data_IF_954451587003
#
_entry.id   IF_954451587003
#
_cell.length_a   1.000
_cell.length_b   1.000
_cell.length_c   1.000
_cell.angle_alpha   90.00
_cell.angle_beta   90.00
_cell.angle_gamma   90.00
#
_symmetry.space_group_name_H-M   'P 1'
#
loop_
_entity.id
_entity.type
_entity.pdbx_description
1 polymer ?
#
# COMPACT_ATOMS: atom_id res chain seq x y z
N UNK A 1 11.22 -19.20 13.53
CA UNK A 1 9.99 -19.61 12.72
C UNK A 1 8.92 -19.46 12.23
N UNK A 2 8.63 -17.93 13.02
CA UNK A 2 7.24 -17.60 13.58
C UNK A 2 5.98 -17.90 12.72
N UNK A 3 6.51 -16.76 11.41
CA UNK A 3 5.28 -17.08 9.94
C UNK A 3 5.42 -18.53 9.35
N UNK A 4 5.94 -19.41 9.73
CA UNK A 4 6.00 -20.65 8.80
C UNK A 4 4.98 -21.44 9.56
N UNK A 5 5.07 -21.18 11.26
CA UNK A 5 4.21 -21.77 11.94
C UNK A 5 3.13 -21.29 11.80
N UNK A 6 2.83 -20.07 11.55
CA UNK A 6 1.54 -19.58 11.69
C UNK A 6 0.68 -20.30 10.56
N UNK A 7 1.44 -19.99 9.63
CA UNK A 7 0.80 -21.11 7.81
C UNK A 7 0.70 -22.23 7.88
N UNK A 8 1.13 -23.16 8.65
CA UNK A 8 1.37 -24.62 9.16
C UNK A 8 -0.06 -25.02 9.68
N UNK A 9 -0.25 -24.23 10.86
CA UNK A 9 -1.28 -24.36 12.06
C UNK A 9 -2.52 -23.66 11.09
N UNK A 10 -2.63 -22.86 10.10
CA UNK A 10 -4.36 -22.10 9.68
C UNK A 10 -4.35 -23.71 8.27
N UNK A 11 -3.08 -24.15 7.85
CA UNK A 11 -3.33 -24.98 6.98
C UNK A 11 -3.72 -26.31 7.60
N UNK A 12 -3.38 -27.06 8.62
CA UNK A 12 -3.63 -27.77 9.63
C UNK A 12 -5.60 -27.63 9.87
N UNK A 13 -5.73 -26.47 10.07
CA UNK A 13 -7.10 -26.61 10.43
C UNK A 13 -8.05 -26.28 9.68
N UNK A 14 -8.34 -25.51 8.68
CA UNK A 14 -8.97 -24.96 7.55
C UNK A 14 -8.38 -26.22 6.27
N UNK A 15 -7.27 -27.34 6.09
CA UNK A 15 -6.98 -27.12 5.09
C UNK A 15 -6.09 -26.38 3.73
N UNK A 16 -5.35 -27.05 2.75
CA UNK A 16 -5.11 -26.43 1.83
C UNK A 16 -5.77 -25.31 0.93
N UNK A 17 -6.97 -25.77 0.27
CA UNK A 17 -8.01 -24.67 -0.42
C UNK A 17 -7.93 -23.61 0.19
N UNK A 18 -8.71 -23.21 1.52
CA UNK A 18 -9.10 -22.15 2.13
C UNK A 18 -7.80 -21.61 2.38
N UNK A 19 -7.14 -21.97 3.10
CA UNK A 19 -5.87 -21.43 3.62
C UNK A 19 -5.17 -20.39 1.95
N UNK A 20 -5.11 -20.88 1.19
CA UNK A 20 -4.30 -20.39 0.07
C UNK A 20 -5.70 -19.12 -0.76
N UNK A 21 -6.84 -19.62 -0.71
CA UNK A 21 -8.24 -18.77 -1.02
C UNK A 21 -7.92 -17.16 0.06
N UNK A 22 -7.67 -17.40 1.41
CA UNK A 22 -7.89 -16.52 2.41
C UNK A 22 -6.96 -15.60 2.59
N UNK A 23 -5.71 -16.03 1.92
CA UNK A 23 -4.44 -15.71 1.62
C UNK A 23 -4.31 -14.68 0.68
N UNK A 24 -4.54 -14.91 -0.37
CA UNK A 24 -4.59 -14.47 -1.40
C UNK A 24 -5.80 -13.10 -1.55
N UNK A 25 -7.01 -13.74 -0.93
CA UNK A 25 -7.89 -12.68 -0.41
C UNK A 25 -7.59 -11.41 0.25
N UNK A 26 -7.20 -11.40 1.14
CA UNK A 26 -6.43 -11.04 2.01
C UNK A 26 -5.27 -9.63 1.70
N UNK A 27 -4.27 -10.44 1.15
CA UNK A 27 -3.40 -9.65 0.01
C UNK A 27 -3.68 -8.51 -0.96
N UNK A 28 -5.25 -9.39 -1.45
CA UNK A 28 -5.65 -8.26 -2.78
C UNK A 28 -6.39 -7.02 -2.46
N UNK A 29 -6.82 -7.91 -0.98
CA UNK A 29 -7.67 -6.54 -0.27
C UNK A 29 -6.75 -5.61 0.30
N UNK A 30 -5.69 -5.57 0.69
CA UNK A 30 -4.24 -4.76 1.41
C UNK A 30 -3.85 -4.12 0.12
N UNK A 31 -3.28 -4.72 -1.69
CA UNK A 31 -3.11 -4.12 -2.34
C UNK A 31 -4.23 -3.15 -2.86
N UNK A 32 -5.61 -3.33 -3.23
CA UNK A 32 -6.58 -2.41 -3.62
C UNK A 32 -6.30 -1.48 -2.60
N UNK A 33 -6.55 -1.31 -1.38
CA UNK A 33 -6.15 -0.28 -0.46
C UNK A 33 -5.19 0.70 -0.75
N UNK A 34 -3.84 -0.05 -0.90
CA UNK A 34 -2.64 0.30 -1.26
C UNK A 34 -2.68 1.49 -2.44
N UNK A 35 -3.33 0.89 -3.42
CA UNK A 35 -3.70 1.49 -4.80
C UNK A 35 -4.49 2.63 -4.87
N UNK A 36 -5.57 2.93 -4.13
CA UNK A 36 -6.56 3.92 -3.72
C UNK A 36 -5.21 5.17 -3.09
N UNK A 37 -4.81 4.34 -1.66
CA UNK A 37 -4.19 5.19 -1.23
C UNK A 37 -2.82 6.17 -2.30
N UNK A 38 -2.12 5.46 -2.71
CA UNK A 38 -1.33 6.21 -3.91
C UNK A 38 -1.83 7.18 -5.06
N UNK A 39 -3.28 6.61 -5.09
CA UNK A 39 -4.03 8.03 -6.29
C UNK A 39 -4.38 8.84 -5.76
N UNK A 40 -5.02 8.44 -4.33
CA UNK A 40 -5.73 10.42 -3.59
C UNK A 40 -4.51 10.98 -2.85
N UNK A 41 -3.51 10.04 -2.30
CA UNK A 41 -2.38 10.86 -1.15
C UNK A 41 -1.43 10.99 -1.82
N UNK A 42 -0.64 10.40 -3.36
CA UNK A 42 0.95 10.74 -3.60
C UNK A 42 0.43 11.04 -4.82
N UNK A 43 1.13 12.50 -5.08
CA UNK A 43 0.71 13.30 -6.10
C UNK A 43 1.73 12.74 -7.09
N UNK A 44 1.81 13.04 -8.56
CA UNK A 44 2.31 13.43 -9.60
C UNK A 44 3.56 14.24 -9.64
N UNK A 45 4.75 14.06 -9.44
CA UNK A 45 5.96 14.81 -9.16
C UNK A 45 6.64 14.93 -10.30
N UNK A 46 6.53 14.00 -11.72
CA UNK A 46 7.55 14.08 -12.74
C UNK A 46 7.56 15.59 -13.68
N UNK A 47 8.60 15.99 -13.68
CA UNK A 47 8.47 17.36 -14.70
C UNK A 47 9.32 18.46 -13.76
N UNK A 48 8.79 18.66 -12.14
CA UNK A 48 8.36 19.73 -11.29
C UNK A 48 10.31 19.50 -10.26
N UNK A 49 10.99 20.90 -10.39
CA UNK A 49 11.88 20.65 -9.74
C UNK A 49 11.96 20.77 -8.67
N UNK A 50 13.05 20.13 -7.53
CA UNK A 50 12.92 19.90 -6.07
C UNK A 50 12.72 21.21 -5.32
N UNK A 51 13.25 22.31 -6.14
CA UNK A 51 13.10 23.50 -5.55
C UNK A 51 11.90 24.34 -5.02
N UNK A 52 11.16 23.68 -6.13
CA UNK A 52 9.31 23.92 -6.67
C UNK A 52 8.59 22.94 -5.72
N UNK A 53 9.23 21.84 -4.91
CA UNK A 53 8.34 20.84 -4.58
C UNK A 53 9.27 21.53 -3.18
N UNK A 54 9.93 22.09 -2.81
CA UNK A 54 10.41 22.26 -1.53
C UNK A 54 9.67 24.03 -1.40
N UNK A 55 9.42 24.67 -2.01
CA UNK A 55 8.54 25.59 -1.80
C UNK A 55 7.12 25.65 -1.23
N UNK A 56 6.79 24.59 -2.31
CA UNK A 56 5.19 24.39 -1.74
C UNK A 56 4.76 23.61 -0.47
N UNK A 57 6.04 22.20 -0.26
CA UNK A 57 5.87 21.91 1.43
C UNK A 57 6.00 22.84 2.38
N UNK A 58 7.12 24.20 2.31
CA UNK A 58 7.50 24.97 3.26
C UNK A 58 6.17 26.48 3.39
N UNK A 59 5.45 26.40 2.30
CA UNK A 59 4.20 27.08 1.86
C UNK A 59 2.91 26.30 2.76
N UNK A 60 2.97 25.30 3.23
CA UNK A 60 1.94 24.49 3.68
C UNK A 60 0.82 23.76 3.11
N UNK A 61 1.42 23.59 1.27
CA UNK A 61 1.02 23.14 0.38
C UNK A 61 0.39 21.36 0.79
N UNK A 62 -1.06 20.64 1.11
CA UNK A 62 -0.89 19.51 1.12
C UNK A 62 -0.31 18.50 0.26
N UNK A 63 0.22 17.20 0.59
CA UNK A 63 0.83 16.48 -0.37
C UNK A 63 0.68 16.05 -1.67
N UNK A 64 -0.91 16.33 -1.75
CA UNK A 64 -1.75 15.89 -2.83
C UNK A 64 -1.62 16.28 -3.77
N UNK A 65 -1.15 18.07 -3.74
CA UNK A 65 -1.49 19.17 -4.51
C UNK A 65 0.53 19.26 -5.07
N UNK A 66 1.48 18.84 -4.28
CA UNK A 66 2.50 19.34 -4.79
C UNK A 66 2.78 19.31 -6.15
N UNK A 67 2.27 18.46 -7.17
CA UNK A 67 2.02 17.99 -8.60
C UNK A 67 1.52 19.19 -9.03
N UNK A 68 1.21 20.07 -8.86
CA UNK A 68 0.04 21.03 -9.13
C UNK A 68 0.81 22.64 -8.89
#
# INVERSE_FOLDING_TARGET
MLLGTFFLTILSLIGGPLTFSLLALALALANIAFIFFTIFVIPETKGISLEQIEKKIMNGKALRYLGK
#
